data_IF_654581049820
#
_entry.id   IF_654581049820
#
_cell.length_a   1.000
_cell.length_b   1.000
_cell.length_c   1.000
_cell.angle_alpha   90.00
_cell.angle_beta   90.00
_cell.angle_gamma   90.00
#
_symmetry.space_group_name_H-M   'P 1'
#
loop_
_entity.id
_entity.type
_entity.pdbx_description
1 polymer ?
#
# COMPACT_ATOMS: atom_id res chain seq x y z
N UNK A 1 3.20 -29.04 -8.37
CA UNK A 1 1.90 -28.17 -7.68
C UNK A 1 2.12 -26.43 -8.28
N UNK A 2 1.54 -25.74 -8.37
CA UNK A 2 1.86 -24.38 -8.62
C UNK A 2 3.27 -23.89 -7.36
N UNK A 3 3.94 -23.33 -7.37
CA UNK A 3 4.59 -22.11 -6.18
C UNK A 3 3.33 -21.73 -5.53
N UNK A 4 3.90 -21.17 -4.61
CA UNK A 4 2.80 -20.58 -3.63
C UNK A 4 1.66 -19.69 -4.00
N UNK A 5 2.83 -18.44 -4.82
CA UNK A 5 2.17 -17.60 -5.22
C UNK A 5 0.91 -17.83 -6.55
N UNK A 6 1.34 -18.37 -7.22
CA UNK A 6 0.02 -18.88 -8.31
C UNK A 6 -1.13 -20.03 -7.24
N UNK A 7 -1.02 -20.25 -6.14
CA UNK A 7 -1.70 -20.90 -5.63
C UNK A 7 -2.93 -19.81 -5.19
N UNK A 8 -1.83 -19.03 -4.27
CA UNK A 8 -2.76 -17.74 -4.15
C UNK A 8 -3.41 -16.83 -4.73
N UNK A 9 -3.10 -16.97 -6.29
CA UNK A 9 -3.03 -16.26 -7.43
C UNK A 9 -4.30 -16.89 -7.77
N UNK A 10 -4.66 -18.43 -7.53
CA UNK A 10 -5.92 -19.38 -8.07
C UNK A 10 -7.13 -19.00 -7.00
N UNK A 11 -6.68 -19.23 -5.70
CA UNK A 11 -7.33 -18.86 -4.44
C UNK A 11 -8.01 -17.39 -4.20
N UNK A 12 -7.26 -16.53 -4.81
CA UNK A 12 -8.12 -15.07 -4.85
C UNK A 12 -8.81 -14.72 -6.00
N UNK A 13 -8.89 -16.28 -6.96
CA UNK A 13 -9.76 -15.37 -8.33
C UNK A 13 -9.11 -14.56 -8.69
N UNK A 14 -7.73 -14.48 -8.93
CA UNK A 14 -6.31 -13.55 -9.83
C UNK A 14 -6.09 -14.43 -10.79
N UNK A 15 -6.37 -15.51 -11.42
CA UNK A 15 -5.48 -16.25 -12.21
C UNK A 15 -5.74 -15.43 -13.38
N UNK A 16 -6.39 -14.30 -13.52
CA UNK A 16 -6.62 -13.46 -15.02
C UNK A 16 -5.62 -12.34 -15.07
N UNK A 17 -5.48 -11.98 -13.45
CA UNK A 17 -4.82 -10.35 -13.40
C UNK A 17 -3.47 -10.77 -12.92
N UNK A 18 -2.74 -12.12 -12.90
CA UNK A 18 -1.49 -12.67 -12.21
C UNK A 18 -1.25 -14.18 -13.14
N UNK A 19 0.06 -14.19 -13.40
CA UNK A 19 0.56 -15.19 -13.88
C UNK A 19 0.39 -16.26 -13.01
N UNK A 20 -0.41 -17.99 -13.32
CA UNK A 20 -0.20 -18.81 -12.39
C UNK A 20 1.27 -20.17 -13.68
N UNK A 21 2.15 -20.17 -12.52
CA UNK A 21 3.36 -20.79 -13.06
C UNK A 21 4.33 -20.88 -12.16
N UNK A 22 4.55 -22.04 -12.49
CA UNK A 22 5.90 -22.85 -11.54
C UNK A 22 7.34 -21.93 -11.64
N UNK A 23 7.28 -21.62 -13.14
CA UNK A 23 8.63 -20.67 -13.65
C UNK A 23 8.73 -18.94 -13.44
N UNK A 24 9.57 -19.03 -12.32
CA UNK A 24 9.52 -17.26 -12.54
C UNK A 24 10.14 -16.64 -13.93
N UNK A 25 11.07 -17.28 -14.44
CA UNK A 25 11.34 -16.52 -15.78
C UNK A 25 9.92 -16.47 -16.84
N UNK A 26 8.87 -17.40 -16.56
CA UNK A 26 7.51 -17.44 -17.38
C UNK A 26 6.99 -16.27 -16.59
N UNK A 27 6.95 -15.92 -15.60
CA UNK A 27 6.01 -14.71 -14.66
C UNK A 27 6.91 -13.73 -14.99
N UNK A 28 7.96 -13.46 -14.95
CA UNK A 28 8.43 -11.95 -15.71
C UNK A 28 8.35 -12.59 -17.29
N UNK A 29 8.26 -12.86 -18.25
CA UNK A 29 7.77 -12.61 -19.72
C UNK A 29 6.27 -12.23 -19.33
N UNK A 30 6.18 -12.93 -19.00
CA UNK A 30 3.82 -13.00 -18.63
C UNK A 30 3.80 -11.03 -18.27
N UNK A 31 4.76 -10.62 -17.59
CA UNK A 31 4.21 -9.11 -16.82
C UNK A 31 5.00 -8.24 -18.12
N UNK A 32 5.92 -8.68 -18.27
CA UNK A 32 6.70 -7.74 -19.14
C UNK A 32 6.36 -7.75 -20.54
N UNK A 33 5.46 -8.74 -21.25
CA UNK A 33 4.55 -8.79 -22.30
C UNK A 33 3.46 -8.23 -22.12
N UNK A 34 2.99 -7.62 -21.30
CA UNK A 34 1.96 -6.79 -21.12
C UNK A 34 2.09 -5.30 -20.36
N UNK A 35 3.26 -5.24 -20.41
CA UNK A 35 3.67 -3.60 -19.89
C UNK A 35 3.77 -3.52 -18.36
N UNK A 36 3.74 -4.43 -17.73
CA UNK A 36 3.25 -4.46 -16.06
C UNK A 36 4.32 -5.03 -14.95
N UNK A 37 5.98 -4.96 -15.54
CA UNK A 37 6.92 -5.59 -14.78
C UNK A 37 7.71 -3.80 -14.88
N UNK A 38 7.99 -3.85 -13.58
CA UNK A 38 8.27 -2.41 -12.78
C UNK A 38 9.67 -2.56 -11.69
N UNK A 39 10.77 -1.17 -11.63
CA UNK A 39 11.22 -1.30 -10.39
C UNK A 39 11.01 -1.69 -9.65
N UNK A 40 9.68 -0.69 -9.29
CA UNK A 40 9.40 -0.40 -7.89
C UNK A 40 8.27 -1.29 -7.21
N UNK A 41 8.10 -1.43 -6.16
CA UNK A 41 7.37 -2.37 -5.56
C UNK A 41 5.98 -2.07 -5.10
N UNK A 42 4.94 -2.74 -5.23
CA UNK A 42 3.70 -2.63 -4.96
C UNK A 42 2.77 -3.29 -4.19
N UNK A 43 2.04 -2.69 -3.21
CA UNK A 43 0.74 -4.02 -2.94
C UNK A 43 0.10 -5.09 -3.11
N UNK A 44 0.58 -6.11 -3.22
CA UNK A 44 0.23 -7.15 -3.81
C UNK A 44 1.03 -7.78 -5.13
N UNK A 45 2.02 -6.92 -5.16
CA UNK A 45 2.89 -7.21 -6.56
C UNK A 45 3.67 -8.54 -6.17
N UNK A 46 4.42 -9.23 -7.19
CA UNK A 46 5.25 -10.33 -7.49
C UNK A 46 6.03 -9.86 -7.23
N UNK A 47 7.09 -9.83 -6.72
CA UNK A 47 8.82 -10.17 -6.28
C UNK A 47 9.27 -10.87 -7.40
N UNK A 48 10.73 -10.78 -7.72
CA UNK A 48 11.53 -11.65 -8.59
C UNK A 48 12.89 -11.06 -8.52
N UNK A 49 13.63 -12.55 -8.11
CA UNK A 49 14.99 -12.64 -7.30
C UNK A 49 15.99 -13.02 -8.36
N UNK A 50 17.33 -13.01 -8.72
CA UNK A 50 18.24 -13.56 -9.00
C UNK A 50 18.42 -13.15 -10.56
N UNK A 51 19.64 -13.29 -11.48
CA UNK A 51 19.76 -13.38 -12.75
C UNK A 51 18.90 -13.42 -13.57
N UNK A 52 18.28 -12.33 -14.33
CA UNK A 52 16.89 -12.37 -14.78
C UNK A 52 15.55 -12.70 -14.56
N UNK A 53 15.61 -12.67 -12.98
CA UNK A 53 14.29 -12.65 -12.27
C UNK A 53 13.91 -14.25 -12.40
N UNK A 54 14.90 -14.96 -12.20
CA UNK A 54 14.71 -16.71 -12.47
C UNK A 54 14.60 -17.54 -11.21
N UNK A 55 15.17 -16.81 -10.23
CA UNK A 55 15.97 -17.67 -9.22
C UNK A 55 14.47 -17.78 -7.87
N UNK A 56 13.78 -16.61 -7.73
CA UNK A 56 13.54 -16.96 -6.30
C UNK A 56 11.88 -16.03 -6.86
N UNK A 57 10.58 -16.10 -6.27
CA UNK A 57 9.96 -14.92 -6.36
C UNK A 57 9.02 -14.96 -4.82
N UNK A 58 8.49 -13.61 -4.59
CA UNK A 58 7.34 -13.53 -3.50
C UNK A 58 6.31 -12.49 -3.93
N UNK A 59 5.50 -12.45 -2.79
CA UNK A 59 4.00 -11.47 -2.37
C UNK A 59 4.43 -10.77 -1.68
N UNK A 60 4.28 -8.94 -2.57
CA UNK A 60 5.10 -7.93 -1.48
C UNK A 60 3.58 -7.50 -0.75
N UNK A 61 3.59 -7.40 0.13
CA UNK A 61 3.02 -7.51 1.19
C UNK A 61 2.28 -5.35 2.13
N UNK A 62 3.54 -5.34 1.54
CA UNK A 62 3.94 -3.97 2.42
C UNK A 62 5.27 -3.08 1.98
N UNK A 63 5.42 -2.24 1.74
CA UNK A 63 7.02 -1.56 1.50
C UNK A 63 6.80 -0.13 1.74
N UNK A 64 8.07 0.49 2.36
CA UNK A 64 8.32 1.43 2.85
C UNK A 64 9.56 1.77 1.78
N UNK A 65 10.16 3.52 2.75
CA UNK A 65 11.57 4.15 1.67
C UNK A 65 12.82 3.41 1.76
N UNK A 66 12.90 2.17 2.24
CA UNK A 66 13.93 1.34 1.99
C UNK A 66 13.34 -0.12 1.64
N UNK A 67 12.58 -0.60 2.11
CA UNK A 67 12.18 -2.07 2.24
C UNK A 67 10.57 -2.60 1.75
N UNK A 68 10.61 -3.79 0.79
CA UNK A 68 9.75 -4.60 0.52
C UNK A 68 9.54 -5.44 1.35
N UNK A 69 8.31 -5.82 2.12
CA UNK A 69 7.65 -6.73 3.13
C UNK A 69 7.49 -7.77 1.82
N UNK A 70 7.53 -9.42 2.02
CA UNK A 70 7.28 -10.29 1.36
C UNK A 70 6.45 -11.19 2.25
N UNK A 71 6.01 -11.90 1.44
CA UNK A 71 5.12 -13.82 1.61
C UNK A 71 6.37 -14.38 0.31
N UNK A 72 6.95 -15.20 1.22
CA UNK A 72 8.22 -16.15 0.01
C UNK A 72 8.00 -17.77 0.99
N UNK A 73 7.19 -18.33 -0.08
CA UNK A 73 7.00 -19.68 -0.13
C UNK A 73 8.40 -20.53 -0.96
N UNK A 74 8.92 -21.89 -0.14
CA UNK A 74 10.15 -22.33 0.19
C UNK A 74 11.47 -21.87 0.24
N UNK A 75 11.18 -20.83 0.90
CA UNK A 75 12.24 -20.09 2.14
C UNK A 75 12.61 -20.85 3.37
N UNK A 76 13.77 -20.70 4.18
CA UNK A 76 13.70 -20.63 5.33
C UNK A 76 13.54 -19.12 6.25
N UNK A 77 13.75 -19.21 7.63
CA UNK A 77 14.58 -17.82 8.51
C UNK A 77 15.66 -17.52 7.72
N UNK A 78 16.56 -18.37 7.39
CA UNK A 78 18.31 -18.21 6.67
C UNK A 78 18.05 -17.79 5.26
N UNK A 79 17.35 -17.80 4.31
CA UNK A 79 17.52 -17.60 3.19
C UNK A 79 18.09 -18.55 2.24
N UNK A 80 18.29 -19.91 2.92
CA UNK A 80 18.51 -20.80 1.90
C UNK A 80 17.90 -21.76 1.07
N UNK A 81 17.91 -22.34 0.05
CA UNK A 81 17.04 -22.50 -0.99
C UNK A 81 16.14 -23.94 -0.78
N UNK A 82 16.71 -25.03 0.11
CA UNK A 82 15.86 -26.00 1.13
C UNK A 82 14.67 -25.78 1.86
N UNK A 83 13.88 -24.87 1.64
CA UNK A 83 12.44 -24.04 2.51
C UNK A 83 11.99 -25.26 3.07
N UNK A 84 11.36 -24.79 4.30
CA UNK A 84 10.69 -25.35 5.36
C UNK A 84 9.35 -25.08 5.62
N UNK A 85 9.06 -23.63 4.92
CA UNK A 85 7.41 -23.11 4.80
C UNK A 85 7.51 -22.11 4.19
N UNK A 86 6.51 -21.14 4.52
CA UNK A 86 5.86 -20.05 3.95
C UNK A 86 7.02 -18.86 5.40
N UNK A 87 7.40 -17.96 4.44
CA UNK A 87 8.18 -17.45 5.68
C UNK A 87 7.84 -15.45 5.34
N UNK A 88 7.88 -14.86 6.25
CA UNK A 88 7.63 -13.33 5.65
C UNK A 88 9.19 -12.44 6.07
N UNK A 89 9.66 -12.11 4.82
CA UNK A 89 10.97 -11.45 4.36
C UNK A 89 10.47 -9.66 4.60
N UNK A 90 12.15 -9.39 4.76
CA UNK A 90 12.45 -7.72 4.77
C UNK A 90 13.01 -7.91 3.70
N UNK A 91 12.88 -7.27 2.33
CA UNK A 91 14.11 -7.53 1.62
C UNK A 91 14.64 -5.72 1.16
N UNK A 92 15.62 -5.13 1.34
CA UNK A 92 15.94 -4.03 0.33
C UNK A 92 15.30 -3.79 -0.99
N UNK A 93 14.12 -2.54 -1.39
CA UNK A 93 13.67 -2.73 -2.46
C UNK A 93 14.33 -2.55 -3.59
N UNK A 94 15.94 -2.08 -3.61
CA UNK A 94 16.91 -1.88 -4.32
C UNK A 94 17.78 -2.91 -3.97
N UNK A 95 17.54 -4.25 -3.67
CA UNK A 95 18.98 -4.84 -3.34
C UNK A 95 19.70 -5.18 -4.86
N UNK A 96 20.26 -5.99 -5.39
CA UNK A 96 20.91 -5.94 -6.27
C UNK A 96 20.20 -7.32 -7.13
N UNK A 97 20.18 -7.98 -5.73
CA UNK A 97 19.19 -9.73 -5.65
C UNK A 97 17.98 -9.12 -5.88
N UNK A 98 17.19 -8.14 -6.07
CA UNK A 98 16.11 -7.94 -6.51
C UNK A 98 15.68 -7.58 -8.04
N UNK A 99 15.11 -8.29 -8.86
CA UNK A 99 15.33 -8.38 -10.32
C UNK A 99 14.43 -7.52 -10.72
N UNK A 100 12.93 -7.30 -9.72
CA UNK A 100 12.19 -6.09 -10.21
C UNK A 100 10.69 -6.96 -10.35
N UNK A 101 9.55 -6.25 -10.27
CA UNK A 101 8.17 -6.14 -9.80
C UNK A 101 7.27 -6.74 -10.89
N UNK A 102 6.30 -7.70 -10.63
CA UNK A 102 5.29 -7.75 -11.20
C UNK A 102 4.57 -7.22 -10.54
N UNK A 103 3.69 -6.40 -11.68
CA UNK A 103 2.45 -5.86 -10.98
C UNK A 103 0.93 -6.71 -11.59
N UNK A 104 0.29 -6.78 -10.66
CA UNK A 104 -0.86 -7.73 -11.09
C UNK A 104 -2.19 -6.97 -11.54
N UNK A 105 -3.26 -6.83 -12.58
CA UNK A 105 -4.16 -6.28 -12.71
C UNK A 105 -5.39 -6.21 -11.80
N UNK A 106 -5.12 -6.07 -11.05
CA UNK A 106 -6.20 -6.03 -9.94
C UNK A 106 -7.31 -4.94 -10.32
N UNK A 107 -8.49 -5.40 -10.33
CA UNK A 107 -9.54 -4.17 -10.66
C UNK A 107 -9.39 -3.41 -9.96
N UNK A 108 -8.86 -3.08 -8.20
CA UNK A 108 -8.84 -1.65 -7.76
C UNK A 108 -7.65 -1.02 -8.24
N UNK A 109 -7.06 -1.46 -9.20
CA UNK A 109 -5.57 -1.32 -9.12
C UNK A 109 -4.25 -1.29 -7.97
N UNK A 110 -3.34 -0.76 -8.44
CA UNK A 110 -1.83 -1.56 -7.30
C UNK A 110 -1.07 0.02 -6.82
N UNK A 111 -0.93 -0.18 -5.68
CA UNK A 111 -0.95 0.82 -4.82
C UNK A 111 1.13 0.35 -5.05
N UNK A 112 1.60 1.65 -5.85
CA UNK A 112 3.05 1.42 -6.12
C UNK A 112 3.99 2.36 -5.37
N UNK A 113 5.09 2.37 -5.57
CA UNK A 113 6.37 3.32 -5.13
C UNK A 113 6.52 4.05 -6.37
N UNK A 114 6.26 3.82 -7.42
CA UNK A 114 7.09 4.30 -8.37
C UNK A 114 6.92 5.79 -8.13
N UNK A 115 7.55 6.44 -8.94
CA UNK A 115 7.78 8.25 -9.12
C UNK A 115 6.50 8.11 -10.11
N UNK A 116 5.63 9.04 -9.99
CA UNK A 116 4.02 9.44 -10.53
C UNK A 116 3.05 8.71 -10.35
N UNK A 117 3.28 7.29 -9.51
CA UNK A 117 2.25 6.42 -8.61
C UNK A 117 1.97 7.37 -7.49
N UNK A 118 0.51 7.27 -7.34
CA UNK A 118 0.23 7.96 -6.37
C UNK A 118 -0.11 7.07 -5.43
N UNK A 119 0.90 6.63 -4.20
CA UNK A 119 0.55 5.84 -3.30
C UNK A 119 -1.41 5.84 -2.45
N UNK A 120 -1.40 4.71 -2.37
CA UNK A 120 -2.62 4.40 -2.66
C UNK A 120 -2.68 4.49 -0.94
N UNK A 121 -3.99 5.18 -0.73
CA UNK A 121 -4.06 5.57 1.24
C UNK A 121 -4.00 4.48 1.91
N UNK A 122 -3.72 4.53 3.03
CA UNK A 122 -3.96 3.04 4.27
C UNK A 122 -5.23 2.80 4.17
N UNK A 123 -5.20 1.91 4.51
CA UNK A 123 -6.87 1.42 4.93
C UNK A 123 -7.75 2.41 5.71
N UNK A 124 -8.44 2.29 5.42
CA UNK A 124 -9.54 3.52 6.54
C UNK A 124 -9.64 2.79 7.79
N UNK A 125 -9.30 3.46 8.87
CA UNK A 125 -9.22 2.68 10.11
C UNK A 125 -10.67 2.39 10.90
N UNK A 126 -11.52 2.78 10.08
CA UNK A 126 -13.35 2.72 10.98
C UNK A 126 -13.42 4.49 11.00
N UNK A 127 -14.75 4.49 11.10
CA UNK A 127 -15.38 5.87 11.85
C UNK A 127 -15.03 5.97 13.45
N UNK A 128 -14.61 5.09 13.83
CA UNK A 128 -14.37 4.98 15.47
C UNK A 128 -13.10 6.04 15.85
N UNK A 129 -12.20 5.56 15.07
CA UNK A 129 -11.07 5.76 15.22
C UNK A 129 -11.01 7.88 15.27
N UNK A 130 -11.92 8.59 14.33
CA UNK A 130 -12.62 9.75 14.52
C UNK A 130 -13.60 10.29 15.48
N UNK A 131 -13.69 9.99 16.75
CA UNK A 131 -14.38 10.74 17.43
C UNK A 131 -14.00 11.49 18.60
N UNK A 132 -14.91 12.90 19.12
CA UNK A 132 -14.05 14.04 19.03
C UNK A 132 -14.01 13.69 20.45
N UNK A 133 -12.72 14.06 20.76
CA UNK A 133 -11.67 13.89 21.78
C UNK A 133 -11.48 12.39 22.17
N UNK A 134 -11.20 11.92 21.20
CA UNK A 134 -10.62 10.40 21.44
C UNK A 134 -9.19 10.00 21.10
N UNK A 135 -8.52 9.93 21.16
CA UNK A 135 -7.00 9.44 20.92
C UNK A 135 -6.92 7.84 19.95
N UNK A 136 -6.14 8.16 19.04
CA UNK A 136 -6.40 7.16 17.69
C UNK A 136 -4.68 7.70 17.27
N UNK A 137 -4.05 5.95 16.22
CA UNK A 137 -2.40 7.03 15.65
C UNK A 137 -3.00 7.40 14.38
N UNK A 138 -4.30 6.97 13.91
CA UNK A 138 -4.91 7.77 12.11
C UNK A 138 -5.00 9.38 12.80
N UNK A 139 -5.01 9.16 13.66
CA UNK A 139 -5.72 10.46 13.88
C UNK A 139 -4.48 12.04 13.52
N UNK A 140 -3.08 11.01 13.82
CA UNK A 140 -1.80 11.50 13.47
C UNK A 140 -1.10 11.94 11.73
N UNK A 141 -1.83 10.61 11.55
CA UNK A 141 -2.27 10.34 10.10
C UNK A 141 -3.01 11.62 9.44
N UNK A 142 -4.10 11.67 9.48
CA UNK A 142 -5.04 13.10 9.14
C UNK A 142 -3.95 14.32 9.15
N UNK A 143 -4.17 14.22 10.43
CA UNK A 143 -3.50 15.91 10.64
C UNK A 143 -2.46 16.10 9.48
N UNK A 144 -1.54 15.39 9.38
CA UNK A 144 -0.04 15.58 8.46
C UNK A 144 -0.67 15.68 7.27
N UNK A 145 -1.62 15.01 6.87
CA UNK A 145 -2.61 14.97 5.48
C UNK A 145 -3.34 16.29 5.33
N UNK A 146 -4.11 16.69 6.40
CA UNK A 146 -4.56 17.94 6.51
C UNK A 146 -3.72 19.34 6.27
N UNK A 147 -2.20 18.92 6.69
CA UNK A 147 -1.26 19.88 6.72
C UNK A 147 -0.88 19.98 5.07
N UNK A 148 -0.61 19.02 5.20
CA UNK A 148 0.60 18.64 3.54
C UNK A 148 -0.78 19.74 2.31
N UNK A 149 -2.26 19.53 2.32
CA UNK A 149 -3.09 19.86 2.03
C UNK A 149 -3.54 21.20 2.21
N UNK A 150 -2.78 21.97 3.10
CA UNK A 150 -3.09 23.49 3.31
C UNK A 150 -4.55 23.66 3.73
N UNK A 151 -5.23 22.29 4.82
CA UNK A 151 -6.03 22.32 5.91
C UNK A 151 -5.73 22.49 7.29
N UNK A 152 -5.25 23.67 7.77
CA UNK A 152 -4.42 23.87 8.87
C UNK A 152 -5.22 25.06 9.77
N UNK A 153 -6.35 25.35 9.21
CA UNK A 153 -6.73 27.24 9.69
C UNK A 153 -7.12 27.29 10.95
N UNK A 154 -8.17 25.96 11.29
CA UNK A 154 -8.54 25.92 12.80
C UNK A 154 -7.35 25.51 13.70
N UNK A 155 -6.54 26.03 15.04
CA UNK A 155 -6.01 26.02 15.76
C UNK A 155 -6.20 26.13 16.86
N UNK A 156 -5.27 26.41 17.79
CA UNK A 156 -5.26 26.94 19.10
C UNK A 156 -4.81 28.53 20.13
N UNK A 157 -4.28 28.78 18.55
CA UNK A 157 -3.49 29.77 18.44
C UNK A 157 -1.53 29.40 18.38
N UNK A 158 -1.34 28.49 18.12
CA UNK A 158 -0.05 28.11 18.21
C UNK A 158 0.20 27.16 16.91
N UNK A 159 -0.67 27.46 15.80
CA UNK A 159 -0.14 26.73 14.53
C UNK A 159 -0.66 25.32 15.22
N UNK A 160 -1.50 24.73 13.44
CA UNK A 160 -1.89 23.40 13.77
C UNK A 160 -0.75 22.51 13.47
N UNK A 161 -0.91 21.07 14.12
CA UNK A 161 0.41 20.49 14.41
C UNK A 161 -0.50 19.09 14.72
N UNK A 162 -0.07 18.29 14.34
CA UNK A 162 -0.43 16.61 14.24
C UNK A 162 -0.41 16.43 15.65
N UNK A 163 -1.43 15.82 16.04
CA UNK A 163 -1.83 15.04 17.06
C UNK A 163 -2.81 13.36 17.41
N UNK A 164 -2.58 13.22 18.57
CA UNK A 164 -3.40 11.81 17.94
C UNK A 164 -4.57 11.47 18.46
N UNK A 165 -5.21 13.10 18.90
CA UNK A 165 -6.43 13.19 19.49
C UNK A 165 -7.09 13.90 18.70
N UNK A 166 -8.18 13.67 18.11
CA UNK A 166 -9.44 14.50 17.49
C UNK A 166 -10.31 15.21 18.07
N UNK A 167 -9.43 16.51 17.46
CA UNK A 167 -10.10 17.63 18.33
C UNK A 167 -11.26 18.32 17.51
N UNK A 168 -11.91 19.44 18.18
CA UNK A 168 -12.66 20.02 17.21
C UNK A 168 -11.82 21.03 16.38
N UNK A 169 -10.45 21.29 16.41
CA UNK A 169 -9.88 21.79 15.35
C UNK A 169 -9.96 20.87 13.79
N UNK A 170 -9.65 19.35 14.40
CA UNK A 170 -9.16 18.77 13.47
C UNK A 170 -10.51 18.33 12.74
N UNK A 171 -11.53 18.46 13.39
CA UNK A 171 -13.09 17.87 13.11
C UNK A 171 -13.16 19.09 11.57
N UNK A 172 -12.67 20.55 12.08
CA UNK A 172 -13.44 21.74 11.24
C UNK A 172 -12.80 22.12 10.29
N UNK A 173 -11.01 21.23 10.06
CA UNK A 173 -10.04 21.30 8.94
C UNK A 173 -10.62 20.12 8.10
N UNK A 174 -10.92 19.02 8.70
CA UNK A 174 -11.50 18.10 7.60
C UNK A 174 -12.71 18.43 7.17
N UNK A 175 -13.59 19.39 8.02
CA UNK A 175 -15.08 19.79 6.94
C UNK A 175 -14.55 20.53 6.08
N UNK A 176 -13.30 21.62 6.06
CA UNK A 176 -12.88 22.77 5.02
C UNK A 176 -11.98 21.68 4.27
N UNK A 177 -11.86 20.57 4.28
CA UNK A 177 -11.02 19.42 3.32
C UNK A 177 -12.56 19.13 2.10
N UNK A 178 -13.54 18.68 3.18
CA UNK A 178 -14.85 17.94 2.93
C UNK A 178 -15.00 18.95 1.19
N UNK A 179 -15.52 20.09 1.83
CA UNK A 179 -16.25 21.55 1.50
C UNK A 179 -15.40 22.04 0.19
N UNK A 180 -14.06 21.83 0.85
CA UNK A 180 -13.18 22.31 -0.56
C UNK A 180 -13.17 21.05 -1.95
N UNK A 181 -13.50 19.11 -2.04
CA UNK A 181 -14.02 18.35 -2.97
C UNK A 181 -15.31 19.17 -3.46
N UNK A 182 -16.23 20.18 -3.28
CA UNK A 182 -17.56 20.34 -3.58
C UNK A 182 -18.55 19.39 -2.72
N UNK A 183 -18.14 18.87 -1.23
CA UNK A 183 -19.27 18.46 -0.79
C UNK A 183 -19.81 19.09 0.01
N UNK A 184 -21.20 18.82 0.21
CA UNK A 184 -22.43 19.93 1.37
C UNK A 184 -23.29 19.02 2.25
N UNK A 185 -23.82 19.98 3.16
CA UNK A 185 -24.86 18.90 4.03
C UNK A 185 -23.73 18.08 4.94
N UNK A 186 -24.52 16.92 4.85
CA UNK A 186 -23.90 15.82 5.52
C UNK A 186 -22.70 15.18 5.27
N UNK A 187 -22.52 15.63 4.03
CA UNK A 187 -21.38 15.08 2.79
C UNK A 187 -19.82 15.56 3.50
N UNK A 188 -20.20 16.95 4.44
CA UNK A 188 -19.14 17.77 5.08
C UNK A 188 -18.98 18.22 6.20
N UNK A 189 -19.56 16.96 7.27
CA UNK A 189 -19.88 17.04 8.94
C UNK A 189 -18.55 17.27 9.43
N UNK A 190 -17.58 17.46 8.86
CA UNK A 190 -16.03 16.98 9.38
C UNK A 190 -15.41 15.62 10.12
N UNK A 191 -16.59 14.62 9.98
CA UNK A 191 -16.05 13.30 9.70
C UNK A 191 -15.21 12.40 9.01
N UNK A 192 -14.69 12.23 9.08
CA UNK A 192 -13.98 11.43 7.94
C UNK A 192 -14.39 9.70 7.81
N UNK A 193 -15.03 9.65 6.26
CA UNK A 193 -15.42 8.32 6.30
C UNK A 193 -14.27 7.73 5.14
N UNK A 194 -14.89 6.54 4.72
CA UNK A 194 -13.64 5.80 3.80
C UNK A 194 -13.76 6.79 2.44
N UNK A 195 -14.69 7.70 2.04
CA UNK A 195 -13.76 8.55 0.56
C UNK A 195 -13.11 9.71 1.47
N UNK A 196 -13.16 10.69 2.15
CA UNK A 196 -12.31 11.44 3.07
C UNK A 196 -11.10 11.26 3.06
N UNK A 197 -11.25 10.10 3.92
CA UNK A 197 -9.88 9.82 3.72
C UNK A 197 -9.00 8.98 2.36
N UNK A 198 -9.95 8.49 1.06
CA UNK A 198 -9.30 8.63 -0.03
C UNK A 198 -7.97 9.59 -0.63
N UNK A 199 -8.86 10.64 -0.30
CA UNK A 199 -8.89 11.85 -0.85
C UNK A 199 -7.75 12.16 -0.61
N UNK A 200 -7.75 12.45 1.04
CA UNK A 200 -6.51 12.77 1.61
C UNK A 200 -4.62 12.45 1.29
N UNK A 201 -5.07 11.06 0.22
CA UNK A 201 -3.64 10.78 0.26
C UNK A 201 -3.44 10.87 -1.17
N UNK A 202 -4.56 11.63 -2.29
CA UNK A 202 -3.89 11.53 -3.06
C UNK A 202 -2.79 13.42 -3.02
#
# INVERSE_FOLDING_TARGET
MPGVQSWVFRQAGAAGPAPVTVSCAAGVAWFRSRGRFSEYPAVGAQVFFGPGGGSHVGLVYAYDAAYAYTVEGNTNATGSAEGDGVHLKKRLRRDAYVYGYGHPAYPGGIVSAAPGAVPAPPPFPGAGAFRLNASHPAVVDLDRRLIAKGRARHHDGNGYQPGPVFTEYTRRNVRDFQLAQGWSGADADGYPGPETWRRLWT
#
